data_IF_686815743883
#
_entry.id   IF_686815743883
#
_cell.length_a   1.000
_cell.length_b   1.000
_cell.length_c   1.000
_cell.angle_alpha   90.00
_cell.angle_beta   90.00
_cell.angle_gamma   90.00
#
_symmetry.space_group_name_H-M   'P 1'
#
loop_
_entity.id
_entity.type
_entity.pdbx_description
1 polymer ?
#
# COMPACT_ATOMS: atom_id res chain seq x y z
N UNK A 1 11.67 22.03 8.46
CA UNK A 1 10.63 21.36 7.35
C UNK A 1 10.30 20.28 6.91
N UNK A 2 9.47 19.49 7.26
CA UNK A 2 9.27 17.84 6.64
C UNK A 2 9.83 17.99 5.83
N UNK A 3 10.49 16.47 5.30
CA UNK A 3 11.01 16.33 4.52
C UNK A 3 9.81 15.88 3.40
N UNK A 4 10.48 16.10 1.86
CA UNK A 4 9.09 15.58 1.13
C UNK A 4 9.20 13.82 0.99
N UNK A 5 8.23 12.79 0.84
CA UNK A 5 7.86 11.46 1.14
C UNK A 5 8.60 11.06 -0.75
N UNK A 6 9.24 10.12 -0.20
CA UNK A 6 9.56 9.30 -1.33
C UNK A 6 9.60 8.01 -1.98
N UNK A 7 9.05 7.59 -0.77
CA UNK A 7 9.05 6.15 -0.74
C UNK A 7 7.37 5.80 -0.57
N UNK A 8 6.32 5.09 -1.77
CA UNK A 8 5.15 4.35 -1.40
C UNK A 8 4.93 3.16 -1.10
N UNK A 9 4.43 2.46 -0.27
CA UNK A 9 4.15 0.91 -0.20
C UNK A 9 2.77 0.92 0.13
N UNK A 10 1.93 0.25 -1.10
CA UNK A 10 0.67 0.44 -2.15
C UNK A 10 0.46 -1.35 -1.71
N UNK A 11 -0.54 -1.31 -0.68
CA UNK A 11 -1.05 -3.32 -0.40
C UNK A 11 -2.30 -3.02 -1.76
N UNK A 12 -1.64 -3.97 -3.02
CA UNK A 12 -2.82 -3.90 -3.51
C UNK A 12 -3.68 -5.53 -3.47
N UNK A 13 -3.32 -6.35 -2.56
CA UNK A 13 -3.49 -7.56 -2.24
C UNK A 13 -3.83 -7.50 -0.75
N UNK A 14 -4.47 -7.98 -0.48
CA UNK A 14 -4.71 -8.27 1.02
C UNK A 14 -5.27 -9.77 1.67
N UNK A 15 -4.96 -10.34 0.69
CA UNK A 15 -5.16 -12.13 0.60
C UNK A 15 -3.83 -12.90 -0.05
N UNK A 16 -3.12 -13.54 0.97
CA UNK A 16 -2.14 -14.55 -0.14
C UNK A 16 -2.44 -15.59 -0.10
N UNK A 17 -1.81 -16.71 -0.98
CA UNK A 17 -1.74 -18.05 -1.03
C UNK A 17 -0.79 -18.91 -0.53
N UNK A 18 -0.38 -18.11 0.34
CA UNK A 18 0.85 -18.73 0.91
C UNK A 18 0.73 -19.09 2.37
N UNK A 19 1.10 -19.88 3.43
CA UNK A 19 0.08 -19.74 4.91
C UNK A 19 1.89 -20.09 5.97
N UNK A 20 2.41 -18.61 5.35
CA UNK A 20 3.66 -18.84 5.88
C UNK A 20 3.55 -18.57 7.74
N UNK A 21 4.06 -19.24 8.65
CA UNK A 21 4.03 -19.51 10.54
C UNK A 21 4.78 -18.29 10.83
N UNK A 22 5.17 -17.54 10.27
CA UNK A 22 5.55 -16.19 10.98
C UNK A 22 4.89 -14.72 10.50
N UNK A 23 3.88 -15.41 9.65
CA UNK A 23 2.99 -14.17 8.97
C UNK A 23 2.45 -13.30 10.00
N UNK A 24 3.14 -12.02 10.57
CA UNK A 24 2.28 -11.36 11.72
C UNK A 24 0.94 -10.62 11.41
N UNK A 25 0.30 -10.92 10.17
CA UNK A 25 -1.40 -10.80 9.76
C UNK A 25 -2.04 -11.72 9.78
N UNK A 26 -1.77 -12.68 9.43
CA UNK A 26 -2.99 -13.66 8.99
C UNK A 26 -2.32 -14.94 10.38
N UNK A 27 -1.57 -14.83 11.13
CA UNK A 27 -1.10 -15.75 12.74
C UNK A 27 -0.87 -14.96 13.76
N UNK A 28 -1.29 -13.75 13.31
CA UNK A 28 -1.03 -12.51 14.42
C UNK A 28 -2.24 -12.66 15.35
N UNK A 29 -2.71 -11.66 16.62
CA UNK A 29 -4.12 -11.60 17.10
C UNK A 29 -5.26 -10.50 16.39
N UNK A 30 -4.99 -9.84 15.88
CA UNK A 30 -5.76 -9.16 15.04
C UNK A 30 -6.13 -10.05 13.78
N UNK A 31 -7.54 -10.19 13.73
CA UNK A 31 -8.53 -10.61 13.09
C UNK A 31 -9.04 -10.13 12.00
N UNK A 32 -9.15 -8.44 12.22
CA UNK A 32 -9.72 -7.67 11.18
C UNK A 32 -9.17 -7.56 9.70
N UNK A 33 -8.03 -8.34 9.39
CA UNK A 33 -8.00 -8.65 7.64
C UNK A 33 -9.22 -9.19 7.31
N UNK A 34 -9.94 -10.40 8.00
CA UNK A 34 -10.85 -10.78 7.01
C UNK A 34 -11.83 -10.15 6.60
N UNK A 35 -12.20 -8.98 7.45
CA UNK A 35 -13.41 -8.14 6.39
C UNK A 35 -12.90 -7.34 5.67
N UNK A 36 -11.64 -7.07 5.57
CA UNK A 36 -10.93 -6.44 4.62
C UNK A 36 -11.05 -6.85 2.76
N UNK A 37 -11.34 -6.56 1.68
CA UNK A 37 -11.14 -6.39 0.54
C UNK A 37 -9.83 -7.29 0.15
N UNK A 38 -10.23 -8.14 -0.71
CA UNK A 38 -9.20 -9.14 -1.13
C UNK A 38 -8.35 -8.18 -2.04
N UNK A 39 -8.66 -7.49 -2.58
CA UNK A 39 -7.80 -6.63 -3.26
C UNK A 39 -8.65 -4.96 -3.36
N UNK A 40 -7.03 -4.18 -3.72
CA UNK A 40 -7.58 -2.72 -3.45
C UNK A 40 -8.64 -2.47 -4.83
N UNK A 41 -9.62 -1.81 -4.47
CA UNK A 41 -10.91 -1.52 -5.40
C UNK A 41 -9.94 -0.49 -6.65
N UNK A 42 -10.62 -0.30 -7.96
CA UNK A 42 -9.92 0.61 -8.89
C UNK A 42 -10.03 1.81 -8.52
N UNK A 43 -10.99 2.31 -7.92
CA UNK A 43 -11.11 3.83 -7.47
C UNK A 43 -10.06 3.90 -6.60
N UNK A 44 -9.89 3.11 -5.63
CA UNK A 44 -8.68 3.46 -4.71
C UNK A 44 -7.49 3.26 -5.21
N UNK A 45 -7.00 2.31 -6.23
CA UNK A 45 -5.61 3.05 -7.02
C UNK A 45 -5.58 4.28 -7.49
N UNK A 46 -6.64 4.46 -8.05
CA UNK A 46 -6.70 5.94 -9.10
C UNK A 46 -6.85 7.05 -8.35
N UNK A 47 -7.84 6.89 -6.89
CA UNK A 47 -7.32 8.34 -6.03
C UNK A 47 -6.23 8.38 -5.19
N UNK A 48 -5.27 7.32 -5.13
CA UNK A 48 -4.17 6.73 -4.68
C UNK A 48 -3.18 7.45 -5.62
N UNK A 49 -2.83 6.92 -6.53
CA UNK A 49 -1.99 7.32 -8.02
C UNK A 49 -1.81 8.90 -7.89
N UNK A 50 -3.54 9.59 -7.88
CA UNK A 50 -3.87 11.13 -8.12
C UNK A 50 -2.60 12.12 -7.32
N UNK A 51 -3.09 10.96 -5.93
CA UNK A 51 -2.89 11.88 -4.57
C UNK A 51 -0.65 11.68 -5.05
N UNK A 52 -0.50 10.84 -4.91
CA UNK A 52 1.44 10.35 -5.39
C UNK A 52 1.56 11.19 -6.27
N UNK A 53 0.78 11.61 -7.10
CA UNK A 53 1.34 12.59 -8.42
C UNK A 53 1.09 13.87 -7.97
N UNK A 54 0.43 14.78 -7.31
CA UNK A 54 -0.14 15.82 -6.96
C UNK A 54 1.45 16.40 -5.97
N UNK A 55 2.04 15.47 -5.02
CA UNK A 55 2.61 15.11 -3.85
C UNK A 55 3.64 15.42 -4.75
N UNK A 56 4.08 14.64 -5.77
CA UNK A 56 5.66 14.54 -6.54
C UNK A 56 5.68 16.22 -7.39
N UNK A 57 4.50 16.38 -7.97
CA UNK A 57 4.52 17.90 -8.32
C UNK A 57 4.37 18.58 -7.65
N UNK A 58 4.07 19.02 -6.05
CA UNK A 58 4.24 19.91 -5.45
C UNK A 58 5.36 19.88 -4.73
N UNK A 59 6.47 19.07 -4.61
CA UNK A 59 7.45 19.67 -3.90
C UNK A 59 8.63 18.96 -5.81
N UNK A 60 8.25 19.21 -6.72
CA UNK A 60 9.88 18.62 -7.39
C UNK A 60 10.45 17.84 -7.63
N UNK A 61 9.51 16.50 -7.56
CA UNK A 61 10.17 15.19 -7.28
C UNK A 61 10.51 14.66 -8.39
N UNK A 62 12.12 14.51 -9.22
CA UNK A 62 12.18 13.62 -10.24
C UNK A 62 11.96 12.21 -9.86
N UNK A 63 12.61 11.81 -9.00
CA UNK A 63 12.19 10.25 -8.77
C UNK A 63 11.58 9.78 -7.14
N UNK A 64 10.27 8.77 -7.59
CA UNK A 64 10.15 8.18 -5.97
C UNK A 64 9.89 7.04 -6.67
N UNK A 65 9.14 5.96 -5.41
CA UNK A 65 9.56 4.66 -5.41
C UNK A 65 8.35 4.26 -5.30
N UNK A 66 7.33 3.14 -5.73
CA UNK A 66 6.28 2.46 -5.37
C UNK A 66 6.06 1.05 -5.41
N UNK A 67 6.81 1.24 -3.83
CA UNK A 67 6.39 -0.70 -3.57
C UNK A 67 4.94 -1.03 -3.85
N UNK A 68 4.35 -2.18 -4.59
CA UNK A 68 2.98 -2.78 -4.46
C UNK A 68 3.46 -4.11 -3.56
N UNK A 69 2.44 -3.76 -2.51
CA UNK A 69 2.43 -4.66 -1.37
C UNK A 69 1.60 -5.91 -1.00
N UNK A 70 1.51 -6.50 -0.55
CA UNK A 70 0.64 -8.04 -0.38
C UNK A 70 1.41 -9.07 -0.49
N UNK A 71 0.75 -10.20 -0.85
CA UNK A 71 0.67 -11.30 0.35
C UNK A 71 -0.87 -11.23 0.79
#
# INVERSE_FOLDING_TARGET
MPTPLRQFVLKVHGRCNLDCTYCYLYRGQDDGWRDRPARAGARVVEHTAARIAEHVAAHGLDRIRVELHGG
#
